data_IF_384505717055
#
_entry.id   IF_384505717055
#
_cell.length_a   1.000
_cell.length_b   1.000
_cell.length_c   1.000
_cell.angle_alpha   90.00
_cell.angle_beta   90.00
_cell.angle_gamma   90.00
#
_symmetry.space_group_name_H-M   'P 1'
#
loop_
_entity.id
_entity.type
_entity.pdbx_description
1 polymer ?
#
# COMPACT_ATOMS: atom_id res chain seq x y z
N UNK A 1 15.64 19.31 21.66
CA UNK A 1 15.62 18.58 22.78
C UNK A 1 16.84 18.12 23.05
N UNK A 2 17.29 17.78 23.89
CA UNK A 2 18.71 17.23 24.46
C UNK A 2 18.58 15.72 24.07
N UNK A 3 19.89 15.30 23.41
CA UNK A 3 20.11 13.80 23.42
C UNK A 3 19.42 12.67 24.20
N UNK A 4 19.98 13.02 25.44
CA UNK A 4 19.21 12.44 27.54
C UNK A 4 18.06 11.99 27.15
N UNK A 5 17.38 13.30 26.77
CA UNK A 5 15.64 13.43 26.84
C UNK A 5 15.36 12.50 25.75
N UNK A 6 15.89 12.47 24.20
CA UNK A 6 14.77 11.89 23.03
C UNK A 6 15.10 10.42 23.49
N UNK A 7 16.45 9.63 24.06
CA UNK A 7 16.62 8.55 24.38
C UNK A 7 15.63 7.88 25.23
N UNK A 8 15.23 8.96 26.43
CA UNK A 8 14.11 8.61 27.61
C UNK A 8 13.05 8.33 26.76
N UNK A 9 12.20 9.59 26.46
CA UNK A 9 11.19 9.21 25.79
C UNK A 9 11.08 8.05 24.68
N UNK A 10 12.16 8.26 23.99
CA UNK A 10 12.24 6.88 22.76
C UNK A 10 11.69 5.61 23.64
N UNK A 11 12.70 5.33 24.77
CA UNK A 11 12.63 4.17 25.71
C UNK A 11 11.51 4.13 26.43
N UNK A 12 10.65 4.82 26.71
CA UNK A 12 9.75 5.04 27.26
C UNK A 12 8.25 5.55 26.71
N UNK A 13 8.58 5.28 25.11
CA UNK A 13 7.54 5.21 24.34
C UNK A 13 6.68 4.07 24.09
N UNK A 14 4.93 3.90 24.36
CA UNK A 14 4.11 2.79 24.41
C UNK A 14 3.32 3.31 23.54
N UNK A 15 2.52 2.28 22.40
CA UNK A 15 1.20 2.22 21.83
C UNK A 15 -0.11 1.39 22.46
N UNK A 16 0.13 0.55 23.60
CA UNK A 16 -1.01 0.12 24.04
C UNK A 16 -0.48 -0.61 25.50
N UNK A 17 -1.22 -0.85 26.00
CA UNK A 17 -1.64 -0.99 27.27
C UNK A 17 -0.89 -2.73 28.14
N UNK A 18 0.56 -3.01 27.96
CA UNK A 18 0.56 -4.29 28.09
C UNK A 18 -0.04 -5.26 29.01
N UNK A 19 -0.08 -4.55 29.74
CA UNK A 19 -0.78 -5.66 30.94
C UNK A 19 -2.04 -5.75 30.40
N UNK A 20 -3.03 -5.81 29.60
CA UNK A 20 -4.21 -6.07 29.01
C UNK A 20 -4.17 -7.40 27.80
N UNK A 21 -3.10 -7.17 27.34
CA UNK A 21 -2.47 -8.44 26.34
C UNK A 21 -2.69 -9.84 27.08
N UNK A 22 -3.42 -10.22 26.25
CA UNK A 22 -3.86 -12.02 26.39
C UNK A 22 -2.92 -12.68 26.34
N UNK A 23 -3.07 -13.56 26.91
CA UNK A 23 -2.55 -14.95 27.13
C UNK A 23 -1.62 -15.76 25.51
N UNK A 24 -0.67 -16.49 25.15
CA UNK A 24 -0.66 -16.96 23.67
C UNK A 24 -1.38 -18.10 23.48
N UNK A 25 -2.03 -18.60 24.18
CA UNK A 25 -3.14 -19.35 24.46
C UNK A 25 -4.51 -19.25 24.48
N UNK A 26 -4.29 -17.62 24.82
CA UNK A 26 -5.73 -16.99 24.46
C UNK A 26 -6.31 -16.88 23.25
N UNK A 27 -7.43 -17.17 22.61
CA UNK A 27 -7.97 -16.88 21.01
C UNK A 27 -8.13 -15.41 21.05
N UNK A 28 -8.15 -14.47 21.52
CA UNK A 28 -8.21 -13.26 21.28
C UNK A 28 -6.39 -12.45 21.39
N UNK A 29 -5.35 -13.58 21.12
CA UNK A 29 -3.81 -13.16 21.02
C UNK A 29 -4.19 -12.93 19.78
N UNK A 30 -3.17 -11.89 19.64
CA UNK A 30 -2.53 -10.68 18.74
C UNK A 30 -1.31 -10.47 18.84
N UNK A 31 -0.45 -10.97 17.97
CA UNK A 31 1.04 -10.81 17.21
C UNK A 31 1.31 -8.91 17.54
N UNK A 32 0.38 -8.23 16.86
CA UNK A 32 0.83 -7.34 16.65
C UNK A 32 0.21 -6.90 17.90
N UNK A 33 -0.56 -6.94 19.02
CA UNK A 33 -1.20 -6.24 20.07
C UNK A 33 -0.28 -5.13 20.59
N UNK A 34 0.83 -4.99 20.68
CA UNK A 34 1.53 -3.70 20.90
C UNK A 34 1.41 -2.73 20.45
N UNK A 35 0.96 -2.42 18.99
CA UNK A 35 0.85 -1.69 17.96
C UNK A 35 -0.68 -1.32 17.14
N UNK A 36 -1.46 -2.38 17.72
CA UNK A 36 -2.86 -2.43 17.26
C UNK A 36 -3.56 -1.36 16.91
N UNK A 37 -3.64 -0.51 18.35
CA UNK A 37 -4.43 0.14 18.65
C UNK A 37 -3.95 1.82 16.87
N UNK A 38 -2.98 1.87 16.77
CA UNK A 38 -2.30 2.69 15.27
C UNK A 38 -2.32 1.97 14.52
N UNK A 39 -2.26 0.80 13.87
CA UNK A 39 -2.55 0.09 13.01
C UNK A 39 -4.14 0.39 12.79
N UNK A 40 -5.07 0.11 13.58
CA UNK A 40 -7.01 0.21 13.43
C UNK A 40 -6.67 2.08 12.99
N UNK A 41 -6.35 2.60 13.85
CA UNK A 41 -6.07 4.12 13.52
C UNK A 41 -6.28 4.85 12.01
N UNK A 42 -4.84 4.36 11.88
CA UNK A 42 -4.15 4.85 10.71
C UNK A 42 -5.06 4.09 9.27
N UNK A 43 -5.48 3.15 8.75
CA UNK A 43 -6.44 2.22 8.53
C UNK A 43 -7.65 2.95 8.42
N UNK A 44 -8.83 3.44 9.43
CA UNK A 44 -9.39 4.24 9.43
C UNK A 44 -9.31 5.45 8.68
N UNK A 45 -8.10 6.28 9.29
CA UNK A 45 -7.89 7.40 8.62
C UNK A 45 -7.43 7.81 7.46
N UNK A 46 -6.38 6.63 6.53
CA UNK A 46 -6.41 6.78 5.32
C UNK A 46 -7.57 6.66 4.49
N UNK A 47 -8.73 5.67 5.12
CA UNK A 47 -9.99 5.20 4.12
C UNK A 47 -10.54 7.05 3.83
N UNK A 48 -11.01 7.48 5.15
CA UNK A 48 -11.46 8.70 5.60
C UNK A 48 -10.79 10.20 4.83
N UNK A 49 -9.72 9.96 4.46
CA UNK A 49 -8.98 11.39 4.22
C UNK A 49 -8.97 11.41 2.62
N UNK A 50 -9.08 10.36 2.01
CA UNK A 50 -8.72 10.50 0.68
C UNK A 50 -10.02 9.94 0.21
N UNK A 51 -10.26 10.04 -1.16
CA UNK A 51 -11.61 9.97 -2.34
C UNK A 51 -11.06 8.49 -3.05
N UNK A 52 -11.89 7.73 -2.80
CA UNK A 52 -11.36 6.29 -4.00
C UNK A 52 -11.14 6.40 -5.31
N UNK A 53 -10.18 6.03 -5.65
CA UNK A 53 -9.61 6.30 -7.21
C UNK A 53 -10.07 4.93 -7.90
N UNK A 54 -10.45 4.98 -9.53
CA UNK A 54 -10.73 4.01 -10.27
C UNK A 54 -9.76 3.12 -10.39
N UNK A 55 -8.45 3.36 -9.94
CA UNK A 55 -7.24 1.87 -10.06
C UNK A 55 -6.64 2.07 -8.68
N UNK A 56 -6.56 1.03 -8.28
CA UNK A 56 -6.36 0.52 -6.66
C UNK A 56 -5.33 -0.63 -6.99
N UNK A 57 -3.70 -0.43 -7.20
CA UNK A 57 -3.47 -2.04 -7.02
C UNK A 57 -2.73 -2.21 -5.75
N UNK A 58 -3.27 -3.97 -5.67
CA UNK A 58 -2.41 -4.57 -4.32
C UNK A 58 -1.58 -4.73 -4.48
N UNK A 59 -0.24 -5.29 -3.78
CA UNK A 59 1.12 -5.73 -3.96
C UNK A 59 1.60 -5.22 -2.27
N UNK A 60 3.22 -5.61 -2.33
CA UNK A 60 3.47 -5.99 -1.02
C UNK A 60 4.67 -5.35 -0.88
N UNK A 61 4.89 -4.07 0.70
CA UNK A 61 5.85 -3.48 1.04
C UNK A 61 6.22 -4.10 1.92
N UNK A 62 8.08 -3.72 1.85
CA UNK A 62 8.93 -4.65 3.42
C UNK A 62 9.35 -3.63 4.12
N UNK A 63 8.95 -3.63 5.26
CA UNK A 63 9.72 -3.00 6.38
C UNK A 63 11.30 -4.05 6.67
N UNK A 64 12.25 -2.58 7.03
CA UNK A 64 13.64 -3.76 7.19
C UNK A 64 13.31 -4.11 8.48
N UNK A 65 13.91 -5.68 9.15
CA UNK A 65 14.02 -5.90 9.87
C UNK A 65 15.32 -6.84 10.47
N UNK A 66 16.62 -7.00 10.95
CA UNK A 66 17.15 -8.21 11.29
C UNK A 66 17.11 -8.59 12.52
N UNK A 67 16.58 -8.51 13.45
CA UNK A 67 16.26 -8.46 15.39
C UNK A 67 15.45 -9.94 14.80
N UNK A 68 15.39 -10.43 16.40
CA UNK A 68 14.34 -11.75 16.61
C UNK A 68 12.77 -11.23 16.60
N UNK A 69 12.12 -11.85 15.87
CA UNK A 69 10.26 -11.87 15.79
C UNK A 69 10.32 -13.06 14.67
N UNK A 70 8.82 -13.73 14.88
CA UNK A 70 8.11 -14.72 14.60
C UNK A 70 7.36 -13.96 13.39
N UNK A 71 7.85 -12.77 13.08
CA UNK A 71 6.58 -12.45 12.21
C UNK A 71 7.68 -11.76 10.64
N UNK A 72 9.21 -11.97 10.92
CA UNK A 72 9.88 -12.10 9.88
C UNK A 72 9.73 -12.33 8.84
N UNK A 73 9.70 -11.86 7.07
CA UNK A 73 9.58 -12.73 6.28
C UNK A 73 10.83 -12.60 4.89
N UNK A 74 11.09 -13.54 4.23
CA UNK A 74 12.22 -13.41 3.58
C UNK A 74 12.18 -13.45 1.81
N UNK A 75 12.17 -12.16 1.61
CA UNK A 75 11.87 -12.13 0.16
C UNK A 75 12.54 -11.41 -0.97
N UNK A 76 13.25 -12.57 -1.48
CA UNK A 76 14.56 -12.85 -2.22
C UNK A 76 14.49 -11.47 -3.09
N UNK A 77 13.42 -11.44 -3.97
CA UNK A 77 13.31 -10.84 -5.33
C UNK A 77 12.94 -9.00 -4.90
N UNK A 78 13.12 -8.72 -3.51
CA UNK A 78 12.19 -7.35 -2.87
C UNK A 78 13.69 -6.49 -2.66
N UNK A 79 13.81 -5.63 -2.90
CA UNK A 79 15.50 -4.84 -2.54
C UNK A 79 15.54 -5.05 -0.96
N UNK A 80 14.22 -5.04 -0.34
CA UNK A 80 14.46 -5.18 1.08
C UNK A 80 13.94 -6.72 1.51
N UNK A 81 15.19 -7.64 1.33
CA UNK A 81 14.88 -9.10 1.13
C UNK A 81 14.71 -9.70 2.87
N UNK A 82 14.70 -9.11 4.07
CA UNK A 82 14.13 -9.65 5.01
C UNK A 82 13.88 -8.30 6.32
N UNK A 83 12.39 -8.98 6.20
CA UNK A 83 11.75 -7.45 6.94
C UNK A 83 10.05 -8.38 7.27
N UNK A 84 9.56 -7.12 7.89
CA UNK A 84 8.15 -7.67 7.81
C UNK A 84 7.56 -7.09 6.49
N UNK A 85 6.68 -8.43 6.10
CA UNK A 85 5.94 -7.83 4.95
C UNK A 85 4.54 -7.36 4.95
N UNK A 86 4.09 -6.44 4.28
CA UNK A 86 3.02 -5.51 4.22
C UNK A 86 2.27 -5.27 3.01
N UNK A 87 0.92 -6.19 3.02
CA UNK A 87 -0.09 -6.02 1.88
C UNK A 87 -0.47 -4.58 1.73
N UNK A 88 -0.38 -3.51 0.82
CA UNK A 88 -0.78 -2.36 0.93
C UNK A 88 -2.02 -2.27 -0.52
N UNK A 89 -2.76 -1.51 -0.03
CA UNK A 89 -3.20 -1.27 -1.47
C UNK A 89 -3.69 0.61 -1.73
N UNK A 90 -3.32 0.99 -2.94
CA UNK A 90 -2.57 1.82 -2.90
C UNK A 90 -3.29 2.42 -4.24
N UNK A 91 -3.53 4.24 -4.58
CA UNK A 91 -3.73 4.86 -5.64
C UNK A 91 -2.83 4.27 -6.50
N UNK A 92 -2.96 3.68 -7.82
CA UNK A 92 -2.44 3.82 -9.22
C UNK A 92 -1.49 4.65 -9.72
N UNK A 93 -2.17 5.73 -9.35
CA UNK A 93 -1.62 6.87 -10.00
C UNK A 93 -0.86 8.36 -9.12
N UNK A 94 -1.03 7.96 -7.63
CA UNK A 94 0.16 8.79 -6.98
C UNK A 94 0.29 8.14 -5.63
N UNK A 95 -0.02 6.48 -5.69
CA UNK A 95 0.67 6.43 -4.91
C UNK A 95 0.12 6.44 -3.30
N UNK A 96 -1.35 7.28 -3.42
CA UNK A 96 -1.88 7.51 -1.67
C UNK A 96 -2.15 5.89 -0.75
N UNK A 97 -2.03 5.16 0.19
CA UNK A 97 -1.87 4.54 0.81
C UNK A 97 -3.17 4.26 1.45
N UNK A 98 -4.33 3.62 0.78
CA UNK A 98 -5.42 3.80 1.67
C UNK A 98 -5.99 2.53 2.83
N UNK A 99 -5.37 1.30 2.48
CA UNK A 99 -4.87 0.37 3.22
C UNK A 99 -4.09 -0.84 3.42
N UNK A 100 -3.56 -1.20 4.68
CA UNK A 100 -2.48 -2.23 4.64
C UNK A 100 -3.08 -2.74 6.19
N UNK A 101 -2.34 -3.94 5.62
CA UNK A 101 -2.38 -5.36 6.05
C UNK A 101 -0.90 -5.73 6.37
N UNK A 102 -0.37 -6.19 7.90
CA UNK A 102 1.34 -6.98 8.46
C UNK A 102 0.78 -8.23 8.21
N UNK A 103 1.87 -9.03 7.50
CA UNK A 103 1.40 -10.64 7.38
C UNK A 103 2.03 -11.22 8.84
N UNK A 104 1.20 -11.94 9.58
CA UNK A 104 1.50 -12.30 10.98
C UNK A 104 2.29 -13.53 11.17
N UNK A 105 2.57 -14.35 9.71
CA UNK A 105 2.61 -15.70 9.37
C UNK A 105 1.17 -16.52 9.30
N UNK A 106 1.20 -18.09 9.23
CA UNK A 106 0.05 -18.41 8.84
C UNK A 106 -0.68 -18.91 10.23
N UNK A 107 -1.80 -18.75 10.00
CA UNK A 107 -2.92 -19.29 11.08
C UNK A 107 -3.81 -20.50 11.10
N UNK A 108 -3.38 -21.03 11.94
CA UNK A 108 -3.86 -22.41 12.04
C UNK A 108 -4.13 -23.90 11.03
N UNK A 109 -4.53 -24.76 10.87
CA UNK A 109 -3.79 -25.68 10.50
C UNK A 109 -5.19 -25.94 9.09
N UNK A 110 -5.89 -25.10 8.57
CA UNK A 110 -6.76 -24.94 7.56
C UNK A 110 -5.76 -24.80 6.50
N UNK A 111 -5.30 -25.79 5.92
CA UNK A 111 -4.09 -25.96 4.99
C UNK A 111 -5.44 -26.10 3.57
N UNK A 112 -6.44 -25.45 3.65
CA UNK A 112 -7.66 -25.54 2.34
C UNK A 112 -7.31 -23.99 2.00
N UNK A 113 -7.29 -23.11 2.39
CA UNK A 113 -7.85 -21.82 1.79
C UNK A 113 -6.63 -21.14 1.21
N UNK A 114 -6.30 -20.73 -0.11
CA UNK A 114 -5.53 -19.79 0.05
C UNK A 114 -5.24 -18.45 -0.24
N UNK A 115 -4.20 -18.76 0.58
CA UNK A 115 -3.32 -17.42 0.91
C UNK A 115 -3.71 -16.07 0.46
N UNK A 116 -3.38 -16.11 -0.97
CA UNK A 116 -3.78 -15.08 -1.35
C UNK A 116 -5.26 -14.72 -1.32
N UNK A 117 -6.18 -15.42 -1.67
CA UNK A 117 -7.74 -15.00 -1.87
C UNK A 117 -8.02 -14.61 -0.68
N UNK A 118 -7.61 -15.10 0.61
CA UNK A 118 -7.85 -14.30 1.66
C UNK A 118 -7.24 -12.74 2.23
N UNK A 119 -5.52 -12.46 1.70
CA UNK A 119 -5.60 -10.59 1.74
C UNK A 119 -6.44 -10.21 0.52
N UNK A 120 -6.38 -10.42 -0.45
CA UNK A 120 -7.41 -10.05 -1.61
C UNK A 120 -9.15 -9.70 -1.02
N UNK A 121 -9.26 -10.48 -0.53
CA UNK A 121 -10.69 -10.77 0.07
C UNK A 121 -10.87 -9.53 1.34
N UNK A 122 -10.23 -9.63 2.33
CA UNK A 122 -9.94 -9.15 3.26
C UNK A 122 -9.35 -7.07 3.01
N UNK A 123 -8.29 -6.79 1.76
CA UNK A 123 -8.26 -5.72 1.06
C UNK A 123 -9.33 -5.01 0.01
N UNK A 124 -10.79 -6.12 -0.32
CA UNK A 124 -11.54 -5.01 -1.38
C UNK A 124 -12.78 -5.18 -0.26
N UNK A 125 -13.03 -5.87 1.01
CA UNK A 125 -14.11 -5.24 1.75
C UNK A 125 -14.47 -4.08 1.83
N UNK A 126 -13.81 -3.20 1.63
CA UNK A 126 -14.46 -1.73 1.86
C UNK A 126 -15.04 -1.19 0.75
N UNK A 127 -14.43 -2.52 -0.98
CA UNK A 127 -14.69 -1.25 -2.00
C UNK A 127 -16.08 -2.12 -2.55
N UNK A 128 -16.55 -2.90 -1.46
CA UNK A 128 -17.87 -3.54 -2.17
C UNK A 128 -19.07 -2.46 -2.58
N UNK A 129 -19.86 -2.67 -3.58
CA UNK A 129 -21.05 -1.66 -4.04
C UNK A 129 -20.50 -0.59 -4.33
N UNK A 130 -18.88 -0.13 -4.11
CA UNK A 130 -18.71 1.02 -4.74
C UNK A 130 -18.20 1.31 -6.50
N UNK A 131 -18.89 2.35 -7.27
CA UNK A 131 -19.34 2.44 -8.51
C UNK A 131 -17.63 2.52 -9.41
N UNK A 132 -16.48 1.74 -10.01
CA UNK A 132 -16.38 2.24 -10.98
C UNK A 132 -14.89 2.14 -9.95
N UNK A 133 -14.73 1.07 -9.27
CA UNK A 133 -13.18 0.47 -8.59
C UNK A 133 -12.33 -0.18 -9.28
N UNK A 134 -11.19 -0.55 -9.95
CA UNK A 134 -10.54 -1.44 -10.82
C UNK A 134 -9.55 -1.78 -9.98
N UNK A 135 -9.06 -2.96 -9.59
CA UNK A 135 -8.02 -3.24 -8.41
C UNK A 135 -7.62 -4.14 -9.15
N UNK A 136 -5.68 -4.12 -8.65
CA UNK A 136 -4.62 -5.00 -10.30
C UNK A 136 -4.35 -5.76 -8.69
N UNK A 137 -3.80 -6.37 -9.39
CA UNK A 137 -2.73 -7.48 -8.27
C UNK A 137 -2.18 -8.65 -8.78
N UNK A 138 -0.44 -9.47 -8.00
CA UNK A 138 0.07 -9.89 -8.81
C UNK A 138 -0.08 -11.50 -9.12
N UNK A 139 0.51 -12.27 -9.36
CA UNK A 139 0.37 -13.70 -9.40
C UNK A 139 0.16 -14.45 -8.29
N UNK A 140 0.80 -13.90 -7.12
CA UNK A 140 0.52 -14.53 -5.86
C UNK A 140 -0.81 -15.06 -5.30
N UNK A 141 -1.23 -13.56 -5.80
CA UNK A 141 -3.08 -13.03 -5.71
C UNK A 141 -4.33 -13.84 -6.24
N UNK A 142 -3.66 -14.23 -7.62
CA UNK A 142 -4.57 -14.02 -9.19
C UNK A 142 -4.99 -15.63 -9.04
N UNK A 143 -6.28 -15.79 -9.43
CA UNK A 143 -6.72 -17.19 -10.00
C UNK A 143 -8.40 -16.98 -10.11
N UNK A 144 -8.80 -17.82 -10.95
CA UNK A 144 -10.13 -17.75 -11.32
C UNK A 144 -11.44 -17.72 -10.79
N UNK A 145 -11.37 -18.42 -9.61
CA UNK A 145 -12.57 -17.49 -8.51
C UNK A 145 -12.40 -16.71 -7.57
N UNK A 146 -11.56 -16.07 -7.43
CA UNK A 146 -11.09 -14.92 -6.89
C UNK A 146 -11.91 -13.86 -7.70
N UNK A 147 -11.43 -14.07 -8.83
CA UNK A 147 -12.03 -13.00 -10.09
C UNK A 147 -13.23 -12.92 -10.35
N UNK A 148 -14.20 -13.96 -10.12
CA UNK A 148 -15.85 -14.39 -9.86
C UNK A 148 -16.26 -13.76 -8.58
N UNK A 149 -15.11 -14.44 -7.57
CA UNK A 149 -16.01 -13.13 -6.01
C UNK A 149 -15.87 -12.10 -6.31
N UNK A 150 -15.33 -11.34 -6.89
CA UNK A 150 -14.91 -9.51 -7.08
C UNK A 150 -15.68 -9.52 -7.97
N UNK A 151 -15.85 -9.97 -9.18
CA UNK A 151 -17.35 -9.07 -9.83
C UNK A 151 -18.76 -9.78 -9.10
N UNK A 152 -18.87 -10.66 -8.49
CA UNK A 152 -20.23 -10.89 -7.80
C UNK A 152 -20.41 -9.67 -6.93
N UNK A 153 -19.45 -9.26 -6.62
CA UNK A 153 -19.10 -7.93 -5.46
C UNK A 153 -18.91 -6.83 -5.88
N UNK A 154 -19.23 -6.40 -7.32
CA UNK A 154 -19.28 -5.04 -8.07
C UNK A 154 -18.06 -4.55 -8.41
N UNK A 155 -16.48 -5.54 -7.85
CA UNK A 155 -15.46 -4.98 -8.02
C UNK A 155 -14.85 -5.72 -9.41
N UNK A 156 -14.68 -4.68 -10.08
CA UNK A 156 -13.16 -5.11 -11.28
C UNK A 156 -11.87 -5.43 -10.96
N UNK A 157 -11.21 -6.21 -11.83
CA UNK A 157 -9.96 -6.50 -11.07
C UNK A 157 -9.16 -7.44 -12.30
N UNK A 158 -7.86 -6.78 -12.25
CA UNK A 158 -6.81 -7.74 -13.39
C UNK A 158 -5.77 -8.34 -12.53
N UNK A 159 -5.58 -9.37 -12.51
CA UNK A 159 -3.98 -9.79 -12.33
C UNK A 159 -3.26 -10.88 -12.68
N UNK A 160 -1.95 -10.67 -12.78
CA UNK A 160 -0.94 -11.93 -13.46
C UNK A 160 -1.27 -12.78 -12.85
N UNK A 161 -1.28 -13.87 -13.75
CA UNK A 161 -1.39 -15.50 -13.48
C UNK A 161 0.05 -16.07 -14.06
N UNK A 162 0.72 -17.25 -13.05
CA UNK A 162 1.33 -17.94 -13.69
C UNK A 162 1.16 -18.97 -14.89
N UNK A 163 1.85 -19.93 -15.99
CA UNK A 163 1.55 -20.48 -16.74
C UNK A 163 1.17 -21.88 -15.89
N UNK A 164 1.43 -21.83 -14.76
CA UNK A 164 1.26 -23.61 -14.19
C UNK A 164 0.42 -23.51 -13.44
N UNK A 165 -0.49 -22.58 -13.23
CA UNK A 165 -1.94 -22.74 -12.87
C UNK A 165 -2.77 -23.65 -13.35
N UNK A 166 -2.98 -24.78 -12.28
CA UNK A 166 -4.24 -25.39 -13.00
C UNK A 166 -5.70 -25.36 -13.83
N UNK A 167 -5.84 -23.99 -13.13
CA UNK A 167 -7.22 -23.67 -13.48
C UNK A 167 -7.20 -22.43 -14.95
N UNK A 168 -6.20 -22.59 -16.06
CA UNK A 168 -5.52 -22.08 -16.77
C UNK A 168 -6.06 -22.75 -18.15
N UNK A 169 -6.71 -22.10 -19.33
CA UNK A 169 -7.31 -23.25 -20.50
C UNK A 169 -6.23 -23.50 -20.95
N UNK A 170 -6.46 -24.47 -21.75
CA UNK A 170 -5.40 -25.04 -22.80
C UNK A 170 -4.45 -24.98 -23.40
N UNK A 171 -4.50 -23.70 -24.15
CA UNK A 171 -3.85 -22.67 -25.13
C UNK A 171 -2.99 -22.27 -24.12
N UNK A 172 -2.99 -21.87 -22.81
CA UNK A 172 -1.72 -21.89 -21.82
C UNK A 172 -0.87 -23.19 -21.35
N UNK A 173 -1.31 -23.95 -21.25
CA UNK A 173 -0.45 -25.30 -21.19
C UNK A 173 -0.22 -25.87 -21.89
N UNK A 174 -0.36 -25.63 -23.45
CA UNK A 174 0.42 -26.32 -24.42
C UNK A 174 1.94 -25.45 -24.29
N UNK A 175 2.88 -26.82 -24.40
CA UNK A 175 4.00 -27.43 -24.74
C UNK A 175 4.97 -25.87 -25.43
N UNK A 176 4.38 -26.31 -26.59
CA UNK A 176 5.04 -25.20 -27.49
C UNK A 176 3.98 -23.92 -27.26
N UNK A 177 4.50 -22.54 -27.26
CA UNK A 177 4.97 -21.44 -26.53
C UNK A 177 4.24 -20.54 -28.09
N UNK A 178 3.10 -19.45 -27.69
CA UNK A 178 2.34 -19.35 -28.69
C UNK A 178 3.55 -18.34 -29.71
N UNK A 179 3.72 -18.34 -30.82
CA UNK A 179 4.28 -17.76 -31.56
C UNK A 179 3.60 -16.54 -32.20
N UNK A 180 3.29 -15.50 -30.64
CA UNK A 180 2.71 -14.14 -30.94
C UNK A 180 4.04 -13.21 -31.52
N UNK A 181 3.45 -12.25 -31.88
CA UNK A 181 4.17 -10.83 -32.22
C UNK A 181 4.06 -10.15 -31.52
N UNK A 182 5.19 -8.99 -30.80
CA UNK A 182 5.14 -8.09 -30.14
C UNK A 182 3.96 -7.12 -29.91
N UNK A 183 3.46 -7.04 -29.42
CA UNK A 183 1.86 -6.45 -29.18
C UNK A 183 0.70 -7.20 -30.01
N UNK A 184 1.07 -8.48 -29.89
CA UNK A 184 -0.15 -9.79 -30.19
C UNK A 184 -1.19 -9.94 -28.69
N UNK A 185 -2.24 -10.35 -29.28
CA UNK A 185 -2.60 -10.99 -27.76
C UNK A 185 -3.33 -12.59 -28.22
N UNK A 186 -3.48 -13.31 -27.54
CA UNK A 186 -4.97 -14.10 -27.69
C UNK A 186 -5.79 -14.30 -26.22
N UNK A 187 -7.20 -14.77 -26.39
CA UNK A 187 -7.96 -14.74 -25.00
C UNK A 187 -8.67 -15.81 -25.23
N UNK A 188 -9.24 -15.90 -23.71
CA UNK A 188 -10.28 -16.64 -23.51
C UNK A 188 -11.42 -16.13 -22.77
N UNK A 189 -12.70 -16.52 -22.85
CA UNK A 189 -13.66 -16.08 -21.67
C UNK A 189 -14.49 -17.15 -20.99
N UNK A 190 -14.24 -17.33 -19.69
CA UNK A 190 -15.17 -18.16 -19.27
C UNK A 190 -16.03 -17.09 -18.11
N UNK A 191 -17.30 -17.52 -18.63
CA UNK A 191 -18.44 -16.87 -17.40
C UNK A 191 -17.83 -15.16 -17.88
N UNK A 192 -17.64 -14.33 -16.42
CA UNK A 192 -17.01 -13.43 -16.32
C UNK A 192 -15.64 -12.94 -16.54
N UNK A 193 -15.04 -14.03 -16.33
CA UNK A 193 -13.78 -13.57 -16.45
C UNK A 193 -12.88 -13.72 -17.91
N UNK A 194 -12.07 -12.82 -18.53
CA UNK A 194 -11.31 -13.28 -19.68
C UNK A 194 -9.79 -13.61 -18.86
N UNK A 195 -9.35 -14.35 -19.72
CA UNK A 195 -7.67 -15.06 -19.30
C UNK A 195 -7.04 -14.63 -20.97
N UNK A 196 -5.86 -13.58 -21.26
CA UNK A 196 -5.20 -13.14 -21.96
C UNK A 196 -3.56 -13.24 -21.91
N UNK A 197 -3.39 -13.60 -22.80
CA UNK A 197 -2.03 -13.91 -23.39
C UNK A 197 -1.66 -12.91 -24.23
N UNK A 198 -0.55 -11.87 -23.53
CA UNK A 198 -0.23 -10.83 -24.74
C UNK A 198 1.23 -10.95 -24.90
N UNK A 199 2.00 -10.53 -25.39
CA UNK A 199 3.25 -10.32 -26.10
C UNK A 199 3.84 -9.36 -25.89
N UNK A 200 4.59 -8.64 -24.72
CA UNK A 200 5.39 -7.34 -24.80
C UNK A 200 6.69 -8.20 -25.36
N UNK A 201 8.06 -6.99 -24.70
CA UNK A 201 9.04 -7.60 -24.68
C UNK A 201 9.33 -9.64 -24.21
N UNK A 202 8.09 -9.51 -23.17
CA UNK A 202 7.88 -10.91 -22.83
C UNK A 202 6.88 -11.01 -22.61
N UNK A 203 6.18 -12.21 -22.81
CA UNK A 203 4.83 -12.92 -22.82
C UNK A 203 4.59 -12.19 -21.24
N UNK A 204 2.94 -12.31 -21.17
CA UNK A 204 2.64 -11.86 -20.22
C UNK A 204 1.09 -12.67 -20.00
N UNK A 205 0.66 -13.00 -18.87
CA UNK A 205 -0.44 -13.68 -18.49
C UNK A 205 -1.21 -13.01 -17.85
N UNK A 206 -2.51 -13.22 -17.97
CA UNK A 206 -3.22 -12.17 -17.15
C UNK A 206 -4.47 -12.66 -16.83
N UNK A 207 -5.49 -13.06 -15.69
CA UNK A 207 -6.70 -12.89 -15.76
C UNK A 207 -7.36 -11.01 -15.74
N UNK A 208 -8.29 -10.93 -16.11
CA UNK A 208 -9.87 -9.25 -15.74
C UNK A 208 -10.78 -10.51 -15.85
N UNK A 209 -12.03 -9.45 -15.24
CA UNK A 209 -13.18 -9.41 -15.22
C UNK A 209 -13.46 -7.79 -15.50
N UNK A 210 -13.28 -6.79 -15.64
CA UNK A 210 -13.07 -5.76 -16.16
C UNK A 210 -13.55 -5.26 -17.43
N UNK A 211 -13.09 -5.85 -18.65
CA UNK A 211 -13.39 -6.41 -19.51
C UNK A 211 -13.58 -7.02 -20.26
N UNK A 212 -14.23 -7.41 -21.32
CA UNK A 212 -14.39 -7.93 -22.86
C UNK A 212 -12.91 -7.89 -23.55
N UNK A 213 -12.16 -8.76 -23.90
CA UNK A 213 -10.78 -8.60 -24.81
C UNK A 213 -11.79 -8.21 -26.19
N UNK A 214 -12.31 -8.44 -26.49
CA UNK A 214 -12.91 -8.33 -28.08
C UNK A 214 -13.44 -6.98 -28.30
N UNK A 215 -13.88 -6.38 -27.09
CA UNK A 215 -14.67 -4.77 -27.16
C UNK A 215 -13.70 -3.54 -26.89
N UNK A 216 -12.97 -3.92 -25.57
CA UNK A 216 -12.14 -2.93 -25.37
C UNK A 216 -10.70 -3.73 -26.14
N UNK A 217 -10.18 -2.34 -26.83
CA UNK A 217 -9.07 -1.56 -27.33
C UNK A 217 -8.31 -1.17 -26.86
N UNK A 218 -8.52 -0.34 -25.61
CA UNK A 218 -7.88 0.56 -25.05
C UNK A 218 -6.35 0.06 -25.12
N UNK A 219 -5.48 0.39 -25.77
CA UNK A 219 -4.42 0.88 -26.33
C UNK A 219 -3.38 1.77 -25.45
N UNK A 220 -2.46 1.48 -24.70
CA UNK A 220 -1.48 2.31 -23.83
C UNK A 220 -0.72 2.29 -25.21
N UNK A 221 0.05 3.24 -25.52
CA UNK A 221 1.28 3.84 -25.92
C UNK A 221 2.08 3.84 -24.58
N UNK A 222 2.79 2.65 -24.71
CA UNK A 222 3.93 2.45 -23.74
C UNK A 222 5.45 3.42 -24.36
N UNK A 223 6.07 3.73 -24.60
CA UNK A 223 7.13 4.78 -24.55
C UNK A 223 8.64 3.75 -24.59
N UNK A 224 9.20 2.95 -25.47
CA UNK A 224 10.31 1.92 -24.71
C UNK A 224 11.37 3.35 -24.51
N UNK A 225 12.41 2.75 -24.34
CA UNK A 225 13.91 3.27 -23.86
C UNK A 225 14.43 3.81 -25.10
N UNK A 226 14.16 3.59 -26.08
CA UNK A 226 14.54 4.05 -27.17
C UNK A 226 13.28 4.62 -27.99
N UNK A 227 12.53 5.54 -27.26
CA UNK A 227 11.55 6.80 -27.39
C UNK A 227 9.95 6.02 -28.68
N UNK A 228 10.06 4.56 -28.79
CA UNK A 228 9.41 4.04 -29.57
C UNK A 228 7.70 3.66 -28.60
N UNK A 229 6.68 3.86 -29.54
CA UNK A 229 5.40 3.70 -28.59
C UNK A 229 5.20 2.75 -29.49
N UNK A 230 4.78 1.24 -28.43
CA UNK A 230 3.82 0.35 -28.17
C UNK A 230 2.83 0.44 -27.86
N UNK A 231 1.69 -0.24 -28.67
CA UNK A 231 0.60 -0.76 -28.25
C UNK A 231 0.40 -1.89 -27.29
N UNK A 232 0.08 -1.29 -26.21
CA UNK A 232 0.17 -2.40 -24.82
C UNK A 232 -1.72 -2.26 -24.03
N UNK A 233 -2.16 -3.84 -24.51
CA UNK A 233 -3.83 -4.31 -24.30
C UNK A 233 -4.15 -3.43 -23.14
N UNK A 234 -3.44 -2.83 -21.80
CA UNK A 234 -4.60 -2.45 -20.73
C UNK A 234 -4.05 -1.10 -20.19
N UNK A 235 -4.89 -0.07 -20.22
CA UNK A 235 -4.36 1.26 -19.73
C UNK A 235 -4.89 1.04 -18.33
N UNK A 236 -5.90 0.23 -18.24
CA UNK A 236 -5.94 -0.14 -16.84
C UNK A 236 -4.96 -1.21 -15.59
N UNK A 237 -3.96 -1.37 -16.79
CA UNK A 237 -2.83 -2.49 -15.82
C UNK A 237 -2.12 -1.78 -15.00
N UNK A 238 -2.31 -0.81 -13.76
CA UNK A 238 -1.26 0.07 -13.31
C UNK A 238 -0.78 -0.57 -12.07
N UNK A 239 -0.20 -0.95 -11.98
CA UNK A 239 0.80 -2.03 -11.15
C UNK A 239 1.32 -1.85 -10.13
N UNK A 240 1.90 -0.09 -10.51
CA UNK A 240 3.03 0.51 -9.96
C UNK A 240 2.77 1.56 -8.77
N UNK A 241 0.95 1.60 -8.55
CA UNK A 241 0.81 2.60 -6.98
C UNK A 241 1.93 2.57 -5.54
N UNK A 242 1.66 0.91 -5.40
CA UNK A 242 2.67 0.42 -4.53
C UNK A 242 4.10 0.43 -4.42
N UNK A 243 4.18 0.55 -5.71
CA UNK A 243 6.09 0.95 -5.74
C UNK A 243 6.45 2.64 -5.67
N UNK A 244 5.31 3.43 -6.32
CA UNK A 244 5.55 4.38 -6.07
C UNK A 244 5.06 5.29 -4.73
N UNK A 245 4.15 4.77 -3.66
CA UNK A 245 3.97 4.66 -2.63
C UNK A 245 5.19 4.60 -1.73
N UNK A 246 6.56 3.52 -2.21
CA UNK A 246 7.42 3.14 -1.80
C UNK A 246 8.86 3.85 -2.00
N UNK A 247 8.69 4.45 -2.90
CA UNK A 247 9.44 4.99 -3.66
C UNK A 247 9.61 6.28 -2.46
N UNK A 248 8.40 7.46 -2.62
CA UNK A 248 8.40 8.38 -2.07
C UNK A 248 8.49 8.36 -0.39
N UNK A 249 7.87 7.32 0.20
CA UNK A 249 8.05 6.88 1.50
C UNK A 249 9.66 6.44 2.03
N UNK A 250 10.53 5.90 0.52
CA UNK A 250 12.09 5.71 1.04
C UNK A 250 12.68 6.85 1.00
N UNK A 251 12.20 7.73 0.19
CA UNK A 251 13.21 9.27 0.07
C UNK A 251 14.03 9.71 0.82
N UNK A 252 13.36 10.12 2.43
CA UNK A 252 13.50 11.02 3.11
C UNK A 252 12.84 10.00 4.38
N UNK A 253 13.32 8.70 4.71
CA UNK A 253 12.86 7.83 5.63
C UNK A 253 13.58 8.42 6.83
N UNK A 254 12.15 8.39 7.85
CA UNK A 254 12.43 8.82 9.45
C UNK A 254 12.83 7.63 10.43
N UNK A 255 13.28 6.03 9.63
CA UNK A 255 13.02 5.43 10.21
C UNK A 255 14.56 5.13 11.02
N UNK A 256 14.39 4.92 12.02
CA UNK A 256 15.80 4.53 12.73
C UNK A 256 16.01 2.62 13.15
N UNK A 257 17.32 2.36 13.11
CA UNK A 257 17.75 1.22 14.03
C UNK A 257 17.47 1.05 15.02
N UNK A 258 16.50 -0.39 15.54
CA UNK A 258 16.16 -0.91 16.48
C UNK A 258 16.09 -2.69 16.91
N UNK A 259 16.36 -2.89 18.12
CA UNK A 259 15.97 -4.16 18.32
C UNK A 259 14.75 -4.50 18.89
N UNK A 260 13.65 -3.60 19.40
CA UNK A 260 12.33 -3.85 19.45
C UNK A 260 11.62 -3.90 18.33
N UNK A 261 11.07 -4.94 18.07
CA UNK A 261 10.51 -5.14 16.17
C UNK A 261 9.20 -4.42 15.91
N UNK A 262 8.47 -3.48 17.30
CA UNK A 262 7.28 -2.98 16.96
C UNK A 262 7.80 -1.54 16.47
N UNK A 263 8.94 -0.73 16.66
CA UNK A 263 9.24 0.13 16.42
C UNK A 263 9.86 0.39 14.76
N UNK A 264 9.89 -0.43 14.63
CA UNK A 264 10.10 -0.71 13.13
C UNK A 264 8.71 -0.54 12.39
N UNK A 265 8.43 -1.18 12.27
CA UNK A 265 6.57 -0.79 11.95
C UNK A 265 6.23 0.38 12.66
N UNK A 266 6.32 0.77 13.74
CA UNK A 266 6.05 2.27 13.90
C UNK A 266 6.12 3.63 12.93
N UNK A 267 8.33 3.28 13.25
CA UNK A 267 8.36 4.35 11.95
C UNK A 267 7.95 3.88 10.33
N UNK A 268 7.63 2.78 9.82
CA UNK A 268 6.79 2.91 8.54
C UNK A 268 5.48 3.20 8.21
N UNK A 269 4.76 3.45 9.44
CA UNK A 269 3.09 4.07 9.37
C UNK A 269 3.79 5.37 9.51
N UNK A 270 4.78 6.01 10.94
CA UNK A 270 4.77 7.60 10.83
C UNK A 270 5.22 7.93 9.22
N UNK A 271 6.55 7.10 8.79
CA UNK A 271 6.70 7.59 7.26
C UNK A 271 4.96 7.58 5.88
N UNK A 272 4.68 6.80 6.34
CA UNK A 272 3.54 6.44 5.32
C UNK A 272 2.67 7.32 5.78
N UNK A 273 1.98 8.32 7.04
CA UNK A 273 1.21 9.19 7.15
C UNK A 273 1.81 10.88 6.49
N UNK A 274 3.49 10.73 6.64
CA UNK A 274 4.18 11.67 5.86
C UNK A 274 3.96 11.61 4.49
N UNK A 275 3.61 10.22 3.96
CA UNK A 275 3.66 10.22 2.58
C UNK A 275 2.40 10.70 1.75
N UNK A 276 1.07 10.25 2.60
CA UNK A 276 0.08 10.47 2.64
C UNK A 276 -0.49 12.22 2.60
N UNK A 277 0.16 12.80 3.63
CA UNK A 277 -0.06 13.97 3.90
C UNK A 277 0.29 14.81 3.12
N UNK A 278 1.67 14.50 2.25
CA UNK A 278 2.36 15.22 1.04
C UNK A 278 1.39 14.93 -0.02
N UNK A 279 0.68 13.58 -0.13
CA UNK A 279 -0.01 13.62 -1.49
C UNK A 279 -1.02 14.57 -1.29
N UNK A 280 -1.55 14.72 -0.25
CA UNK A 280 -2.85 15.12 -0.11
C UNK A 280 -2.70 16.54 -0.18
N UNK A 281 -1.51 17.22 0.20
CA UNK A 281 -0.98 18.91 -0.13
C UNK A 281 -0.63 19.03 -1.13
N UNK A 282 -0.18 18.02 -2.53
CA UNK A 282 -0.14 17.89 -3.70
C UNK A 282 -1.34 17.97 -4.05
N UNK A 283 -2.14 17.24 -4.35
CA UNK A 283 -3.50 17.81 -4.58
C UNK A 283 -4.28 18.47 -4.88
N UNK A 284 -4.00 18.98 -3.59
CA UNK A 284 -4.73 20.33 -3.30
C UNK A 284 -4.57 21.49 -4.22
N UNK A 285 -5.26 21.99 -5.49
CA UNK A 285 -4.68 23.42 -6.06
C UNK A 285 -4.18 24.48 -5.53
N UNK A 286 -4.68 25.20 -4.40
CA UNK A 286 -4.75 26.01 -3.56
C UNK A 286 -3.35 26.20 -3.16
N UNK A 287 -2.61 25.23 -3.00
CA UNK A 287 -1.28 24.69 -2.57
C UNK A 287 -0.05 24.98 -3.29
N UNK A 288 0.91 25.85 -2.12
CA UNK A 288 1.77 26.00 -3.12
C UNK A 288 3.11 24.53 -3.45
N UNK A 289 3.41 24.76 -4.52
CA UNK A 289 4.26 23.26 -4.94
C UNK A 289 5.31 23.36 -4.19
N UNK A 290 5.27 22.52 -3.38
CA UNK A 290 6.37 21.85 -2.60
C UNK A 290 6.87 20.68 -3.27
N UNK A 291 8.46 20.56 -3.18
CA UNK A 291 8.94 19.35 -3.46
C UNK A 291 8.55 18.17 -2.01
N UNK A 292 8.89 16.83 -2.09
CA UNK A 292 9.19 16.10 -1.22
C UNK A 292 9.64 16.22 0.20
N UNK A 293 11.12 16.85 0.00
CA UNK A 293 11.76 17.28 1.16
C UNK A 293 11.46 18.87 1.37
N UNK A 294 11.11 19.72 1.02
CA UNK A 294 10.26 21.21 1.43
C UNK A 294 9.17 20.62 2.24
N UNK A 295 8.10 20.23 1.80
CA UNK A 295 7.36 19.60 2.39
C UNK A 295 7.44 19.24 3.94
N UNK A 296 8.54 18.24 3.85
CA UNK A 296 8.45 17.77 5.18
C UNK A 296 9.48 18.56 6.46
N UNK A 297 10.63 19.46 5.05
CA UNK A 297 10.99 20.49 6.44
C UNK A 297 9.68 21.65 6.71
N UNK A 298 8.81 21.75 5.86
CA UNK A 298 7.57 22.63 6.51
C UNK A 298 7.00 21.81 7.58
N UNK A 299 6.56 20.50 7.72
CA UNK A 299 5.97 19.53 8.58
C UNK A 299 6.82 20.05 9.80
N UNK A 300 8.38 19.50 9.46
CA UNK A 300 8.70 19.50 10.86
C UNK A 300 9.21 20.57 11.22
N UNK A 301 9.43 21.95 10.66
CA UNK A 301 9.18 22.95 11.32
C UNK A 301 7.53 23.32 12.36
N UNK A 302 6.94 23.01 11.60
CA UNK A 302 5.42 23.29 11.93
C UNK A 302 4.81 22.30 13.11
N UNK A 303 5.26 20.90 13.72
CA UNK A 303 5.22 19.96 14.39
C UNK A 303 6.35 20.48 15.71
N UNK A 304 7.61 20.88 15.26
CA UNK A 304 8.29 21.74 16.47
C UNK A 304 7.62 22.92 16.89
N UNK A 305 6.47 24.10 15.99
CA UNK A 305 6.07 25.04 16.33
C UNK A 305 7.53 25.84 17.32
N UNK A 306 6.58 26.37 18.23
CA UNK A 306 7.48 27.28 19.82
C UNK A 306 7.99 26.27 20.41
N UNK A 307 8.30 25.12 21.07
CA UNK A 307 9.03 24.16 21.41
C UNK A 307 10.29 24.32 21.77
N UNK A 308 10.55 24.99 22.54
CA UNK A 308 11.75 25.11 23.13
C UNK A 308 12.02 24.39 24.68
N UNK A 309 12.75 23.12 24.52
CA UNK A 309 13.60 22.39 25.69
C UNK A 309 14.03 23.49 26.49
N UNK A 310 14.23 24.64 26.19
CA UNK A 310 15.12 25.43 27.12
C UNK A 310 14.24 26.07 28.41
N UNK A 311 14.41 26.24 29.72
CA UNK A 311 13.76 26.71 30.35
C UNK A 311 14.50 27.87 30.57
N UNK A 312 14.09 29.07 30.48
CA UNK A 312 14.38 30.36 29.77
C UNK A 312 13.93 30.71 31.70
N UNK A 313 15.50 30.73 32.02
CA UNK A 313 15.19 31.70 33.26
C UNK A 313 14.61 32.77 32.91
N UNK A 314 13.20 32.88 33.80
CA UNK A 314 12.46 34.38 33.73
C UNK A 314 13.36 35.09 34.71
N UNK A 315 13.89 36.02 33.32
CA UNK A 315 14.28 37.42 33.87
C UNK A 315 12.82 37.96 33.39
N UNK A 316 12.22 38.81 34.59
CA UNK A 316 11.11 39.67 34.33
C UNK A 316 11.39 40.31 32.98
N UNK A 317 10.39 40.48 32.12
CA UNK A 317 10.20 41.36 31.08
C UNK A 317 8.89 40.72 30.71
N UNK A 318 7.63 41.67 31.15
CA UNK A 318 6.39 41.84 30.66
C UNK A 318 6.05 41.78 29.03
N UNK A 319 5.68 41.13 28.51
CA UNK A 319 5.57 41.35 27.22
C UNK A 319 3.99 41.20 26.76
N UNK A 320 3.77 41.99 26.24
CA UNK A 320 2.33 42.33 26.00
C UNK A 320 2.00 41.92 24.69
N UNK A 321 0.68 40.43 25.07
CA UNK A 321 0.58 39.47 24.05
C UNK A 321 -0.58 40.34 22.66
N UNK A 322 0.22 40.85 21.31
CA UNK A 322 -0.88 40.99 20.54
C UNK A 322 -1.41 39.82 20.16
N UNK A 323 -2.85 39.79 19.82
CA UNK A 323 -4.22 38.76 19.73
C UNK A 323 -3.60 37.57 18.18
N UNK A 324 -4.16 36.26 18.45
CA UNK A 324 -4.31 35.03 17.66
C UNK A 324 -4.06 35.07 16.29
N UNK A 325 -3.63 34.69 15.57
CA UNK A 325 -4.42 34.12 14.16
C UNK A 325 -5.21 33.44 14.30
N UNK A 326 -6.63 33.53 13.68
CA UNK A 326 -7.28 32.88 13.60
C UNK A 326 -7.38 32.06 12.51
N UNK A 327 -7.50 30.77 12.46
CA UNK A 327 -7.55 30.04 11.12
C UNK A 327 -9.39 29.93 10.98
N UNK A 328 -9.74 29.98 9.57
CA UNK A 328 -11.16 29.88 9.86
C UNK A 328 -11.85 28.62 9.60
N UNK A 329 -12.86 29.00 10.39
CA UNK A 329 -14.01 27.36 10.64
C UNK A 329 -14.37 27.29 9.29
N UNK A 330 -14.65 26.12 8.94
CA UNK A 330 -15.41 25.82 7.53
C UNK A 330 -16.78 25.58 8.00
N UNK A 331 -17.67 26.63 8.16
CA UNK A 331 -19.09 26.20 8.44
C UNK A 331 -19.83 25.30 7.57
N UNK A 332 -20.11 24.19 7.58
CA UNK A 332 -21.00 23.48 6.74
C UNK A 332 -22.61 24.33 6.12
N UNK A 333 -22.55 24.41 4.91
CA UNK A 333 -24.19 24.93 4.11
C UNK A 333 -24.24 23.80 3.68
#
# INVERSE_FOLDING_TARGET
MPYRRFKQILRCLHLNDNSKQPARSDPAYDKLYKIRPLLTLLNRVFQENAHNSSSQPIDESMILFKGRSSLKQYMPIKPIKRGFKVCCRCDGSTGYLYEFDIYTGKEGNSVKDNLGAKVITKSTEKLKGMAAVHVTFDNFFCGFNIMNYLYANGIYATGTVRRQRADLPQIAKSKTKLKLEKGQYKWRVKENVAFVIWQDTKEVLFLTNAFHPKENKTFVLKTQKNGTKVKAVVKEYTMGGVDHFDHIKGTYSVGRRSKRWWLRIFYFLFDACITNAFLLYSANANSATLTNLEFRVALARGLIGGFSSRKRRSAGVNYVVRKKLRFPTITKS
#
